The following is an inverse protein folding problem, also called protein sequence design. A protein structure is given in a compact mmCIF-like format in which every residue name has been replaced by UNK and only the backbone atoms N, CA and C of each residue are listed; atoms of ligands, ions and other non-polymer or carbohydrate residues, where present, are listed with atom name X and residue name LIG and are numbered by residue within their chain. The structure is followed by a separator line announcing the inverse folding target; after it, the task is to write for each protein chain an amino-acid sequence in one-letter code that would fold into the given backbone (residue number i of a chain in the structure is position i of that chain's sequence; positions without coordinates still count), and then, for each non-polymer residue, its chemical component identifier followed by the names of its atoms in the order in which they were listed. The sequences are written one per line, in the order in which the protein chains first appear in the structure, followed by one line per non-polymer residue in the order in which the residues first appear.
data_IF_608261318642
#
_entry.id   IF_608261318642
#
_cell.length_a   1.000
_cell.length_b   1.000
_cell.length_c   1.000
_cell.angle_alpha   90.00
_cell.angle_beta   90.00
_cell.angle_gamma   90.00
#
_symmetry.space_group_name_H-M   'P 1'
#
loop_
_entity.id
_entity.type
_entity.pdbx_description
1 polymer ?
#
# COMPACT_ATOMS: atom_id res chain seq x y z
N UNK A 1 -88.60 85.80 -44.73
CA UNK A 1 -88.24 84.89 -43.78
C UNK A 1 -86.91 84.19 -44.47
N UNK A 2 -85.95 84.43 -43.43
CA UNK A 2 -84.88 83.39 -43.55
C UNK A 2 -84.98 81.91 -42.67
N UNK A 3 -84.93 81.15 -43.03
CA UNK A 3 -84.78 79.76 -42.74
C UNK A 3 -83.12 79.36 -42.31
N UNK A 4 -83.55 79.37 -40.58
CA UNK A 4 -81.87 78.94 -40.20
C UNK A 4 -81.87 77.86 -40.02
N UNK A 5 -81.18 76.49 -40.18
CA UNK A 5 -80.42 75.79 -40.39
C UNK A 5 -79.29 75.40 -39.28
N UNK A 6 -79.14 75.09 -38.31
CA UNK A 6 -78.76 74.31 -37.06
C UNK A 6 -78.03 73.27 -37.07
N UNK A 7 -76.85 73.06 -37.49
CA UNK A 7 -75.88 71.55 -37.40
C UNK A 7 -76.51 70.87 -36.27
N UNK A 8 -76.89 69.83 -36.52
CA UNK A 8 -77.12 68.88 -35.29
C UNK A 8 -76.54 67.82 -34.43
N UNK A 9 -76.75 67.69 -33.12
CA UNK A 9 -75.81 67.05 -33.03
C UNK A 9 -75.62 65.40 -33.43
N UNK A 10 -74.34 65.01 -33.55
CA UNK A 10 -73.83 63.42 -33.92
C UNK A 10 -73.04 62.58 -33.34
N UNK A 11 -72.93 61.44 -33.12
CA UNK A 11 -72.70 60.73 -32.44
C UNK A 11 -71.09 59.87 -32.75
N UNK A 12 -70.33 59.59 -32.31
CA UNK A 12 -69.51 58.29 -32.94
C UNK A 12 -69.21 57.36 -31.43
N UNK A 13 -68.83 56.10 -31.96
CA UNK A 13 -68.79 55.31 -31.15
C UNK A 13 -67.52 54.15 -32.00
N UNK A 14 -66.60 54.15 -30.61
CA UNK A 14 -65.53 53.51 -30.99
C UNK A 14 -65.42 52.46 -29.99
N UNK A 15 -65.07 51.23 -30.61
CA UNK A 15 -65.28 49.97 -30.37
C UNK A 15 -64.12 49.22 -30.33
N UNK A 16 -63.71 48.52 -28.89
CA UNK A 16 -62.35 48.11 -28.86
C UNK A 16 -63.07 46.51 -28.74
N UNK A 17 -62.13 45.76 -29.84
CA UNK A 17 -62.21 44.01 -29.77
C UNK A 17 -61.36 43.41 -29.46
N UNK A 18 -61.44 42.58 -28.17
CA UNK A 18 -60.34 41.63 -28.61
C UNK A 18 -60.26 39.88 -29.17
N UNK A 19 -59.08 40.16 -30.26
CA UNK A 19 -59.25 39.05 -31.18
C UNK A 19 -58.08 38.45 -30.96
N UNK A 20 -57.92 38.13 -29.48
CA UNK A 20 -56.87 37.59 -28.81
C UNK A 20 -57.09 35.93 -29.22
N UNK A 21 -56.20 34.80 -30.38
CA UNK A 21 -56.31 34.04 -30.73
C UNK A 21 -57.12 33.40 -32.01
N UNK A 22 -57.76 34.99 -32.65
CA UNK A 22 -58.23 34.93 -33.92
C UNK A 22 -56.89 35.09 -35.23
N UNK A 23 -57.65 34.06 -36.07
CA UNK A 23 -56.59 34.43 -37.27
C UNK A 23 -57.27 34.42 -38.30
N UNK A 24 -56.78 36.05 -39.08
CA UNK A 24 -57.34 36.28 -40.34
C UNK A 24 -57.76 37.69 -40.71
N UNK A 25 -58.80 38.26 -41.50
CA UNK A 25 -59.37 39.52 -41.65
C UNK A 25 -60.11 39.77 -39.85
N UNK A 26 -60.43 41.21 -39.89
CA UNK A 26 -60.75 41.40 -38.74
C UNK A 26 -62.42 41.81 -38.51
N UNK A 27 -63.14 41.35 -38.44
CA UNK A 27 -64.79 42.13 -38.38
C UNK A 27 -65.55 42.39 -36.93
N UNK A 28 -66.00 43.23 -36.75
CA UNK A 28 -66.32 43.85 -35.43
C UNK A 28 -66.93 42.28 -34.36
N UNK A 29 -67.25 41.13 -35.42
CA UNK A 29 -67.77 40.21 -34.67
C UNK A 29 -66.77 39.11 -34.70
N UNK A 30 -65.33 39.31 -35.24
CA UNK A 30 -64.25 38.12 -35.20
C UNK A 30 -63.51 37.92 -33.87
N UNK A 31 -63.89 38.70 -32.36
CA UNK A 31 -63.29 38.54 -31.26
C UNK A 31 -64.32 38.74 -30.07
N UNK A 32 -63.85 39.31 -28.92
CA UNK A 32 -64.76 40.17 -27.77
C UNK A 32 -64.73 40.98 -27.75
N UNK A 33 -66.15 42.07 -27.85
CA UNK A 33 -66.25 43.56 -27.41
C UNK A 33 -66.09 44.06 -26.08
N UNK A 34 -65.37 44.45 -25.61
CA UNK A 34 -64.94 45.02 -24.66
C UNK A 34 -65.72 46.27 -23.88
N UNK A 35 -66.50 45.85 -23.80
CA UNK A 35 -68.45 46.80 -23.66
C UNK A 35 -67.39 47.92 -23.30
N UNK A 36 -67.25 47.67 -21.75
CA UNK A 36 -66.66 48.62 -20.47
C UNK A 36 -65.96 49.79 -20.87
N UNK A 37 -65.07 49.55 -22.56
CA UNK A 37 -64.09 50.35 -22.90
C UNK A 37 -64.67 51.54 -24.02
N UNK A 38 -66.00 51.11 -23.93
CA UNK A 38 -66.74 51.98 -25.65
C UNK A 38 -66.33 53.17 -25.19
N UNK A 39 -65.77 53.96 -26.10
CA UNK A 39 -66.04 55.76 -26.26
C UNK A 39 -66.53 55.98 -26.96
N UNK A 40 -67.58 57.26 -26.40
CA UNK A 40 -68.70 58.23 -27.35
C UNK A 40 -67.90 59.45 -27.33
N UNK A 41 -68.33 59.75 -28.72
CA UNK A 41 -67.69 61.26 -29.11
C UNK A 41 -68.99 62.03 -29.28
N UNK A 42 -69.54 63.38 -29.15
CA UNK A 42 -70.20 64.01 -29.51
C UNK A 42 -69.82 64.97 -30.16
N UNK A 43 -70.32 65.70 -31.18
CA UNK A 43 -70.02 67.03 -31.77
C UNK A 43 -71.38 67.64 -32.94
N UNK A 44 -71.20 68.31 -33.34
CA UNK A 44 -71.66 68.99 -34.67
C UNK A 44 -71.75 68.39 -35.72
N UNK A 45 -72.93 67.96 -36.65
CA UNK A 45 -72.91 67.37 -38.26
C UNK A 45 -71.19 68.40 -38.79
N UNK A 46 -70.19 67.71 -39.81
CA UNK A 46 -69.43 68.03 -40.11
C UNK A 46 -67.87 68.33 -39.66
N UNK A 47 -68.58 68.49 -38.40
CA UNK A 47 -66.92 69.38 -37.50
C UNK A 47 -66.01 68.14 -37.52
N UNK A 48 -65.00 68.33 -37.21
CA UNK A 48 -64.11 67.32 -36.87
C UNK A 48 -63.56 67.08 -35.95
N UNK A 49 -63.14 66.19 -35.89
CA UNK A 49 -62.95 65.25 -34.31
C UNK A 49 -61.47 65.04 -33.98
N UNK A 50 -60.52 64.60 -32.66
CA UNK A 50 -59.65 63.72 -32.47
C UNK A 50 -60.04 63.18 -31.44
N UNK A 51 -59.65 62.05 -31.73
CA UNK A 51 -60.11 61.05 -29.79
C UNK A 51 -58.81 60.84 -29.82
N UNK A 52 -58.32 60.36 -28.44
CA UNK A 52 -57.03 59.48 -27.73
C UNK A 52 -57.94 57.99 -27.51
N UNK A 53 -57.29 57.09 -28.15
CA UNK A 53 -57.37 55.80 -27.95
C UNK A 53 -57.57 55.71 -26.31
N UNK A 54 -58.31 54.64 -25.58
CA UNK A 54 -58.12 53.98 -25.00
C UNK A 54 -56.62 53.79 -24.33
N UNK A 55 -56.25 53.94 -22.88
CA UNK A 55 -54.73 53.55 -22.62
C UNK A 55 -54.77 51.42 -22.90
N UNK A 56 -54.49 50.64 -23.91
CA UNK A 56 -54.62 49.94 -23.61
C UNK A 56 -53.58 48.86 -23.28
N UNK A 57 -52.23 49.43 -23.62
CA UNK A 57 -51.23 48.93 -23.29
C UNK A 57 -51.12 48.98 -21.49
N UNK A 58 -51.25 49.73 -21.12
CA UNK A 58 -51.54 49.95 -19.13
C UNK A 58 -52.56 48.75 -19.03
N UNK A 59 -53.30 48.06 -20.30
CA UNK A 59 -54.27 47.00 -19.45
C UNK A 59 -53.76 45.75 -20.06
N UNK A 60 -52.62 45.75 -20.75
CA UNK A 60 -51.91 44.21 -20.86
C UNK A 60 -52.45 44.03 -22.71
N UNK A 61 -52.63 44.84 -23.43
CA UNK A 61 -53.24 44.46 -24.97
C UNK A 61 -51.86 45.01 -25.62
N UNK A 62 -51.97 44.96 -26.93
CA UNK A 62 -51.25 45.35 -27.87
C UNK A 62 -52.45 45.78 -29.38
N UNK A 63 -51.55 46.47 -30.12
CA UNK A 63 -52.70 46.97 -31.32
C UNK A 63 -52.40 45.82 -32.46
N UNK A 64 -53.83 45.37 -32.96
CA UNK A 64 -53.62 44.95 -33.91
C UNK A 64 -53.91 45.72 -35.19
N UNK A 65 -55.16 46.28 -35.48
CA UNK A 65 -55.27 47.03 -36.35
C UNK A 65 -56.37 48.13 -35.84
N UNK A 66 -56.27 49.41 -36.26
CA UNK A 66 -57.65 50.20 -35.39
C UNK A 66 -57.55 51.01 -37.10
N UNK A 67 -58.93 51.14 -37.41
CA UNK A 67 -59.89 52.64 -37.76
C UNK A 67 -59.30 53.66 -37.50
N UNK A 68 -58.57 54.30 -38.94
CA UNK A 68 -58.19 55.54 -38.38
C UNK A 68 -59.07 56.82 -38.47
N UNK A 69 -60.91 56.46 -38.77
CA UNK A 69 -61.12 57.11 -37.93
C UNK A 69 -61.56 57.06 -36.74
N UNK A 70 -61.32 56.11 -35.70
CA UNK A 70 -61.47 55.76 -34.74
C UNK A 70 -60.47 56.73 -34.00
N UNK A 71 -59.26 57.60 -34.32
CA UNK A 71 -58.65 58.65 -34.02
C UNK A 71 -58.95 59.72 -34.51
N UNK A 72 -59.31 59.87 -35.69
CA UNK A 72 -59.61 61.65 -36.05
C UNK A 72 -60.65 61.41 -37.40
N UNK A 73 -61.50 62.25 -37.70
CA UNK A 73 -62.34 62.28 -38.63
C UNK A 73 -63.03 63.68 -38.23
N UNK A 74 -64.45 63.54 -38.85
CA UNK A 74 -65.65 64.71 -39.15
C UNK A 74 -66.54 63.49 -38.95
N UNK A 75 -67.19 63.99 -37.83
CA UNK A 75 -69.07 63.75 -38.01
C UNK A 75 -69.67 63.55 -39.16
N UNK A 76 -70.47 63.06 -39.37
CA UNK A 76 -71.30 62.57 -40.59
C UNK A 76 -72.48 63.77 -40.50
N UNK A 77 -73.61 63.38 -41.50
CA UNK A 77 -74.47 64.17 -41.33
C UNK A 77 -76.17 63.19 -41.01
N UNK A 78 -76.13 62.26 -40.66
CA UNK A 78 -77.11 61.28 -40.73
C UNK A 78 -77.34 61.09 -38.84
N UNK A 79 -78.05 61.83 -38.70
CA UNK A 79 -78.44 61.86 -37.00
C UNK A 79 -79.53 60.52 -36.53
N UNK A 80 -79.78 59.78 -37.65
CA UNK A 80 -80.69 58.58 -37.52
C UNK A 80 -79.46 57.17 -36.92
N UNK A 81 -78.34 57.23 -37.74
CA UNK A 81 -77.38 56.43 -37.21
C UNK A 81 -75.99 56.60 -36.25
N UNK A 82 -75.47 56.26 -35.50
CA UNK A 82 -74.36 56.57 -34.59
C UNK A 82 -73.37 55.56 -35.45
N UNK A 83 -71.96 57.14 -35.59
CA UNK A 83 -71.02 56.17 -36.67
C UNK A 83 -69.93 54.91 -35.87
N UNK A 84 -69.78 54.02 -36.19
CA UNK A 84 -69.19 53.27 -35.12
C UNK A 84 -67.42 52.57 -35.96
N UNK A 85 -66.44 52.78 -35.12
CA UNK A 85 -65.13 52.52 -35.29
C UNK A 85 -64.71 51.47 -34.67
N UNK A 86 -63.44 50.78 -35.25
CA UNK A 86 -63.72 49.33 -34.39
C UNK A 86 -61.84 49.78 -34.39
N UNK A 87 -61.28 49.12 -33.09
CA UNK A 87 -59.68 48.98 -32.94
C UNK A 87 -59.62 47.64 -32.20
N UNK A 88 -58.79 47.01 -33.33
CA UNK A 88 -58.76 45.61 -32.75
C UNK A 88 -57.27 45.14 -31.88
N UNK A 89 -57.68 44.66 -30.67
CA UNK A 89 -56.81 44.15 -29.60
C UNK A 89 -56.04 42.58 -29.65
N UNK A 90 -54.85 42.73 -29.69
CA UNK A 90 -54.82 40.99 -28.47
C UNK A 90 -53.92 41.55 -27.58
N UNK A 91 -53.96 39.83 -26.81
CA UNK A 91 -52.97 40.18 -25.11
C UNK A 91 -51.75 40.03 -25.83
N UNK A 92 -51.01 41.34 -24.83
CA UNK A 92 -49.34 41.18 -24.92
C UNK A 92 -48.99 39.84 -24.22
N UNK A 93 -47.86 39.75 -24.75
CA UNK A 93 -47.45 38.45 -24.15
C UNK A 93 -45.52 38.86 -23.47
N UNK A 94 -45.40 38.79 -21.82
CA UNK A 94 -44.34 38.84 -21.31
C UNK A 94 -43.46 37.71 -21.08
N UNK A 95 -42.12 37.81 -21.54
CA UNK A 95 -41.33 37.08 -20.72
C UNK A 95 -41.12 37.39 -18.96
N UNK A 96 -41.18 35.92 -18.09
CA UNK A 96 -40.81 36.45 -16.73
C UNK A 96 -39.72 35.25 -16.70
N UNK A 97 -39.06 35.28 -15.71
CA UNK A 97 -37.91 34.41 -15.27
C UNK A 97 -39.05 33.53 -13.92
N UNK A 98 -38.66 32.57 -13.93
CA UNK A 98 -39.46 31.61 -12.77
C UNK A 98 -38.60 31.49 -11.47
N UNK A 99 -38.81 30.51 -10.75
CA UNK A 99 -37.59 30.24 -9.50
C UNK A 99 -37.07 29.53 -10.07
N UNK A 100 -35.64 29.34 -10.48
CA UNK A 100 -34.52 28.07 -10.66
C UNK A 100 -34.55 26.81 -9.69
N UNK A 101 -34.29 25.98 -10.70
CA UNK A 101 -34.06 24.45 -10.15
C UNK A 101 -32.73 24.34 -10.12
N UNK A 102 -31.68 23.86 -9.59
CA UNK A 102 -30.62 23.28 -8.66
C UNK A 102 -30.62 21.46 -9.09
N UNK A 103 -29.82 21.04 -9.49
CA UNK A 103 -29.53 19.60 -9.46
C UNK A 103 -28.00 19.56 -8.87
N UNK A 104 -28.09 18.84 -7.78
CA UNK A 104 -26.64 18.31 -7.51
C UNK A 104 -26.07 17.03 -7.36
N UNK A 105 -24.92 16.06 -7.80
CA UNK A 105 -24.14 15.27 -7.93
C UNK A 105 -23.31 15.01 -6.70
N UNK A 106 -23.08 14.28 -5.65
CA UNK A 106 -22.16 14.03 -4.57
C UNK A 106 -21.26 12.99 -4.75
N UNK A 107 -20.22 12.67 -5.11
CA UNK A 107 -19.58 11.19 -4.78
C UNK A 107 -18.90 11.30 -3.63
N UNK A 108 -19.21 9.71 -2.77
CA UNK A 108 -18.16 9.97 -1.43
C UNK A 108 -17.18 8.86 -1.70
N UNK A 109 -16.13 9.09 -1.12
CA UNK A 109 -14.80 8.14 -0.97
C UNK A 109 -14.90 7.17 0.15
N UNK A 110 -15.28 6.04 0.50
CA UNK A 110 -14.58 5.32 1.79
C UNK A 110 -14.02 4.28 1.77
N UNK A 111 -13.54 3.84 3.12
CA UNK A 111 -12.91 2.46 2.80
C UNK A 111 -13.74 1.43 2.92
N UNK A 112 -13.92 0.37 2.27
CA UNK A 112 -14.70 -0.62 2.63
C UNK A 112 -14.46 -1.56 3.19
N UNK A 113 -13.07 -1.93 3.39
CA UNK A 113 -12.69 -3.10 4.74
C UNK A 113 -11.94 -2.70 4.96
N UNK A 114 -10.91 -3.60 5.61
CA UNK A 114 -9.77 -3.39 6.12
C UNK A 114 -9.69 -3.03 7.48
N UNK A 115 -8.93 -2.31 7.99
CA UNK A 115 -8.38 -1.74 9.55
C UNK A 115 -8.94 -0.16 9.02
N UNK A 116 -9.18 0.93 8.22
CA UNK A 116 -10.01 1.60 8.01
C UNK A 116 -11.49 2.09 7.40
N UNK A 117 -11.76 0.55 7.12
CA UNK A 117 -13.07 0.40 7.20
C UNK A 117 -14.47 1.35 7.86
N UNK A 118 -15.18 2.25 6.76
CA UNK A 118 -16.17 3.04 7.40
C UNK A 118 -15.40 4.54 7.37
N UNK A 119 -14.36 4.81 7.39
CA UNK A 119 -13.33 6.00 7.37
C UNK A 119 -13.52 6.77 6.34
N UNK A 120 -13.27 8.03 6.01
CA UNK A 120 -13.52 8.71 4.66
C UNK A 120 -12.04 8.37 4.45
N UNK A 121 -12.05 7.91 2.35
CA UNK A 121 -10.67 7.63 2.04
C UNK A 121 -10.01 8.83 1.33
N UNK A 122 -10.96 9.67 0.54
CA UNK A 122 -10.62 10.84 -0.16
C UNK A 122 -11.66 11.94 -0.18
N UNK A 123 -11.38 13.20 0.04
CA UNK A 123 -12.28 13.87 -0.23
C UNK A 123 -13.53 13.85 -1.46
N UNK A 124 -14.92 13.98 -0.76
CA UNK A 124 -16.05 13.75 -1.67
C UNK A 124 -16.01 15.18 -2.56
N UNK A 125 -16.26 14.49 -4.03
CA UNK A 125 -16.28 15.35 -5.73
C UNK A 125 -18.00 15.95 -5.14
N UNK A 126 -18.29 17.03 -5.27
CA UNK A 126 -19.75 17.92 -5.64
C UNK A 126 -19.34 18.88 -6.83
N UNK A 127 -20.88 18.31 -7.10
CA UNK A 127 -21.27 19.38 -8.98
C UNK A 127 -22.57 20.01 -8.48
N UNK A 128 -22.77 20.84 -8.95
CA UNK A 128 -24.01 21.18 -9.26
C UNK A 128 -24.86 22.10 -10.54
N UNK A 129 -25.80 21.77 -11.26
CA UNK A 129 -26.41 22.54 -12.20
C UNK A 129 -27.32 23.59 -12.19
N UNK A 130 -27.86 24.59 -12.61
CA UNK A 130 -28.78 25.34 -11.85
C UNK A 130 -29.79 25.34 -13.61
N UNK A 131 -31.20 25.46 -13.54
CA UNK A 131 -31.77 25.43 -14.76
C UNK A 131 -32.65 27.09 -14.16
N UNK A 132 -33.11 27.58 -15.18
CA UNK A 132 -33.82 28.53 -14.71
C UNK A 132 -34.98 28.47 -16.03
N UNK A 133 -36.33 28.87 -15.59
CA UNK A 133 -37.52 28.58 -16.62
C UNK A 133 -37.90 29.91 -16.77
N UNK A 134 -37.98 30.31 -18.08
CA UNK A 134 -39.03 31.50 -18.69
C UNK A 134 -40.09 30.86 -18.81
N UNK A 135 -41.58 31.85 -18.12
CA UNK A 135 -42.56 31.95 -18.52
C UNK A 135 -43.06 32.65 -19.55
N UNK A 136 -44.01 32.58 -20.28
CA UNK A 136 -44.58 33.05 -20.97
C UNK A 136 -46.16 33.45 -20.33
N UNK A 137 -46.02 35.00 -20.29
CA UNK A 137 -47.24 35.68 -19.24
C UNK A 137 -48.15 36.23 -20.35
N UNK A 138 -49.46 36.00 -20.59
CA UNK A 138 -50.15 36.78 -21.24
C UNK A 138 -50.82 37.96 -20.13
N UNK A 139 -50.75 39.08 -20.79
CA UNK A 139 -50.99 40.24 -19.80
C UNK A 139 -51.83 40.96 -19.28
N UNK A 140 -53.10 40.48 -19.82
CA UNK A 140 -53.86 40.28 -20.11
C UNK A 140 -55.09 39.69 -18.82
N UNK A 141 -54.71 38.52 -18.96
CA UNK A 141 -55.16 37.43 -18.05
C UNK A 141 -54.81 37.07 -16.80
N UNK A 142 -53.09 37.72 -16.84
CA UNK A 142 -51.82 37.22 -16.10
C UNK A 142 -51.78 35.67 -15.64
N UNK A 143 -51.71 35.22 -16.27
CA UNK A 143 -51.52 33.38 -16.54
C UNK A 143 -50.58 33.25 -17.47
N UNK A 144 -49.74 32.23 -17.37
CA UNK A 144 -48.88 31.85 -18.27
C UNK A 144 -49.31 30.73 -19.25
N UNK A 145 -48.65 31.13 -20.56
CA UNK A 145 -49.01 30.64 -21.70
C UNK A 145 -47.88 29.29 -22.42
N UNK A 146 -48.64 28.09 -22.24
CA UNK A 146 -47.94 26.92 -22.54
C UNK A 146 -46.68 26.76 -21.94
N UNK A 147 -45.85 25.68 -21.57
CA UNK A 147 -45.08 25.48 -20.92
C UNK A 147 -44.11 26.62 -20.70
N UNK A 148 -43.08 26.41 -19.66
CA UNK A 148 -41.34 27.57 -19.84
C UNK A 148 -40.80 26.82 -20.56
N UNK A 149 -39.55 27.23 -21.10
CA UNK A 149 -38.75 27.35 -21.54
C UNK A 149 -37.82 27.52 -20.62
N UNK A 150 -36.88 26.48 -20.70
CA UNK A 150 -35.53 26.15 -19.31
C UNK A 150 -34.50 26.61 -20.17
N UNK A 151 -33.85 27.03 -19.60
CA UNK A 151 -32.12 28.02 -19.76
C UNK A 151 -31.08 27.16 -18.44
N UNK A 152 -30.20 26.43 -19.16
CA UNK A 152 -30.22 25.60 -20.30
C UNK A 152 -31.13 24.24 -20.08
N UNK A 153 -31.47 24.07 -21.25
CA UNK A 153 -32.55 22.75 -21.78
C UNK A 153 -31.82 21.49 -20.80
N UNK A 154 -30.90 20.91 -20.91
CA UNK A 154 -30.16 20.12 -20.21
C UNK A 154 -29.06 20.88 -19.83
N UNK A 155 -27.94 19.92 -19.13
CA UNK A 155 -26.75 19.76 -18.85
C UNK A 155 -26.03 18.24 -18.46
N UNK A 156 -24.79 18.40 -18.31
CA UNK A 156 -23.81 17.06 -17.87
C UNK A 156 -23.38 17.55 -16.71
N UNK A 157 -23.42 15.81 -15.62
CA UNK A 157 -22.05 16.02 -15.26
C UNK A 157 -20.98 15.00 -15.58
N UNK A 158 -20.19 15.34 -16.01
CA UNK A 158 -19.30 14.88 -16.86
C UNK A 158 -18.35 13.41 -15.54
N UNK A 159 -18.27 12.67 -16.43
CA UNK A 159 -17.64 11.38 -15.70
C UNK A 159 -16.22 12.18 -14.93
N UNK A 160 -16.20 11.30 -13.33
CA UNK A 160 -15.33 11.78 -12.45
C UNK A 160 -14.45 10.32 -11.98
N UNK A 161 -13.65 10.30 -12.43
CA UNK A 161 -12.26 9.14 -12.09
C UNK A 161 -12.16 9.15 -10.73
N UNK A 162 -12.59 8.07 -9.74
CA UNK A 162 -11.80 7.61 -8.55
C UNK A 162 -10.34 8.02 -8.02
N UNK A 163 -10.22 8.62 -7.08
CA UNK A 163 -8.78 8.80 -6.94
C UNK A 163 -8.02 7.42 -6.70
N UNK A 164 -6.62 7.53 -6.94
CA UNK A 164 -5.65 6.52 -6.72
C UNK A 164 -5.30 7.01 -5.25
N UNK A 165 -5.31 5.99 -4.07
CA UNK A 165 -4.59 5.21 -2.94
C UNK A 165 -4.21 4.23 -2.85
N UNK A 166 -2.99 4.13 -2.74
CA UNK A 166 -2.03 3.26 -2.51
C UNK A 166 -2.53 2.33 -1.33
N UNK A 167 -2.57 1.00 -1.63
CA UNK A 167 -2.37 -0.64 -1.29
C UNK A 167 -4.24 -0.39 -1.28
N UNK A 168 -5.11 0.23 -1.86
CA UNK A 168 -6.62 -0.10 -1.89
C UNK A 168 -7.29 0.27 -3.35
N UNK A 169 -8.05 -0.39 -3.68
CA UNK A 169 -8.69 -0.33 -5.20
C UNK A 169 -10.26 -0.53 -5.29
N UNK A 170 -10.64 0.97 -5.79
CA UNK A 170 -11.61 1.43 -5.58
C UNK A 170 -12.74 0.41 -6.35
N UNK A 171 -13.86 0.11 -5.65
CA UNK A 171 -15.39 -0.56 -6.52
C UNK A 171 -15.57 -0.20 -7.98
N UNK A 172 -15.96 1.18 -7.67
CA UNK A 172 -15.91 1.80 -9.06
C UNK A 172 -14.78 2.71 -9.84
N UNK A 173 -14.17 2.50 -10.90
CA UNK A 173 -13.01 3.00 -10.91
C UNK A 173 -13.26 4.55 -11.51
N UNK A 174 -14.46 4.69 -11.79
CA UNK A 174 -15.06 6.06 -12.44
C UNK A 174 -16.70 6.04 -12.24
N UNK A 175 -17.36 7.10 -11.93
CA UNK A 175 -18.60 7.40 -11.83
C UNK A 175 -19.03 7.99 -13.15
N UNK A 176 -19.40 7.14 -14.24
CA UNK A 176 -19.67 7.50 -15.72
C UNK A 176 -20.50 8.94 -15.57
N UNK A 177 -20.46 9.79 -16.82
CA UNK A 177 -21.12 10.81 -16.97
C UNK A 177 -22.66 10.76 -17.14
N UNK A 178 -23.43 11.85 -16.27
CA UNK A 178 -25.02 11.67 -17.17
C UNK A 178 -25.51 12.99 -17.16
N UNK A 179 -26.29 12.72 -18.46
CA UNK A 179 -27.41 13.94 -18.48
C UNK A 179 -28.71 14.46 -17.90
N UNK A 180 -28.71 15.20 -17.47
CA UNK A 180 -29.50 15.96 -16.12
C UNK A 180 -30.00 17.23 -17.00
N UNK A 181 -31.62 17.35 -16.69
CA UNK A 181 -32.67 18.12 -17.29
C UNK A 181 -33.35 18.81 -15.52
N UNK A 182 -33.99 19.81 -16.29
CA UNK A 182 -35.17 20.43 -14.60
C UNK A 182 -35.70 19.48 -14.17
N UNK A 183 -36.14 18.58 -14.59
CA UNK A 183 -36.66 17.36 -13.62
C UNK A 183 -36.13 16.78 -13.00
N UNK A 184 -34.62 16.47 -13.38
CA UNK A 184 -33.55 15.24 -12.81
C UNK A 184 -33.80 15.70 -10.59
N UNK A 185 -33.50 14.07 -10.22
CA UNK A 185 -33.50 14.07 -8.76
C UNK A 185 -31.99 14.52 -8.75
N UNK A 186 -31.55 14.68 -6.98
CA UNK A 186 -30.60 14.60 -6.93
C UNK A 186 -29.49 13.19 -6.63
N UNK A 187 -28.20 13.32 -6.73
CA UNK A 187 -27.52 11.97 -7.21
C UNK A 187 -26.37 12.02 -5.84
N UNK A 188 -26.03 10.78 -5.27
CA UNK A 188 -25.62 10.43 -4.54
C UNK A 188 -25.13 9.22 -4.57
N UNK A 189 -23.48 9.03 -4.96
CA UNK A 189 -22.82 8.08 -5.17
C UNK A 189 -21.95 7.41 -3.99
N UNK A 190 -21.34 6.34 -3.27
CA UNK A 190 -20.48 6.11 -2.53
C UNK A 190 -19.22 5.09 -3.42
N UNK A 191 -17.86 5.03 -3.55
CA UNK A 191 -17.15 4.58 -4.05
C UNK A 191 -16.54 3.99 -2.60
N UNK A 192 -16.22 2.60 -2.72
CA UNK A 192 -15.80 1.99 -1.63
C UNK A 192 -14.23 1.29 -2.43
N UNK A 193 -12.97 1.75 -1.32
CA UNK A 193 -11.71 1.22 -1.31
C UNK A 193 -11.84 0.53 -0.55
N UNK A 194 -11.55 -1.35 -1.15
CA UNK A 194 -10.70 -2.34 -0.39
C UNK A 194 -9.51 -2.24 -0.61
N UNK A 195 -8.99 -2.45 0.93
CA UNK A 195 -7.60 -3.18 1.07
C UNK A 195 -7.27 -4.57 0.10
N UNK A 196 -5.84 -3.77 -0.62
CA UNK A 196 -5.13 -4.89 -1.18
C UNK A 196 -4.51 -5.97 -0.12
N UNK A 197 -4.35 -7.19 -1.18
CA UNK A 197 -3.40 -7.96 0.01
C UNK A 197 -2.06 -7.51 -0.15
N UNK A 198 -1.64 -7.35 0.81
CA UNK A 198 0.20 -7.31 0.79
C UNK A 198 0.85 -8.89 1.25
N UNK A 199 2.21 -8.58 1.00
CA UNK A 199 3.35 -9.75 1.57
C UNK A 199 4.35 -9.51 2.21
N UNK A 200 4.66 -10.10 3.12
CA UNK A 200 4.91 -9.74 3.88
C UNK A 200 6.38 -11.38 3.59
N UNK A 201 7.43 -10.92 3.49
CA UNK A 201 8.89 -12.11 3.03
C UNK A 201 9.53 -11.95 4.10
N UNK A 202 10.53 -13.54 3.91
CA UNK A 202 12.10 -12.96 5.01
C UNK A 202 13.19 -13.55 3.63
N UNK A 203 14.59 -12.85 4.09
CA UNK A 203 15.87 -13.75 3.29
C UNK A 203 16.51 -13.66 4.83
N UNK A 204 17.17 -14.77 4.50
CA UNK A 204 18.32 -15.75 5.21
C UNK A 204 19.48 -15.32 4.15
N UNK A 205 20.93 -14.67 5.10
CA UNK A 205 21.75 -14.40 4.37
C UNK A 205 22.76 -15.35 5.41
N UNK A 206 24.04 -16.26 4.78
CA UNK A 206 24.83 -16.61 5.67
C UNK A 206 25.87 -15.65 5.52
N UNK A 207 26.85 -15.16 7.01
CA UNK A 207 27.88 -14.53 6.67
C UNK A 207 29.08 -15.28 6.46
N UNK A 208 28.74 -16.36 7.31
CA UNK A 208 30.35 -17.20 7.51
C UNK A 208 30.78 -17.86 6.61
N UNK A 209 29.72 -18.31 5.19
CA UNK A 209 29.77 -18.74 4.14
C UNK A 209 30.02 -17.43 2.43
N UNK A 210 30.72 -16.10 2.85
CA UNK A 210 30.77 -15.19 2.02
C UNK A 210 29.57 -14.15 1.46
N UNK A 211 28.49 -14.40 2.69
CA UNK A 211 27.00 -13.48 2.69
C UNK A 211 25.94 -14.25 1.29
N UNK A 212 26.19 -15.83 1.51
CA UNK A 212 25.84 -16.97 0.76
C UNK A 212 24.08 -16.41 1.16
N UNK A 213 22.88 -16.62 0.02
CA UNK A 213 21.61 -16.42 0.48
C UNK A 213 21.06 -17.74 0.28
N UNK A 214 20.52 -18.13 1.67
CA UNK A 214 20.34 -19.51 1.91
C UNK A 214 18.66 -19.21 2.07
N UNK A 215 17.50 -18.53 2.21
CA UNK A 215 16.78 -18.28 1.36
C UNK A 215 16.27 -16.46 0.90
N UNK A 216 15.71 -16.35 -0.20
CA UNK A 216 15.58 -15.64 -0.84
C UNK A 216 13.90 -14.66 -1.53
N UNK A 217 13.48 -13.96 -0.51
CA UNK A 217 12.27 -13.55 -0.32
C UNK A 217 11.13 -14.27 -0.30
N UNK A 218 11.45 -15.15 0.75
CA UNK A 218 10.15 -16.58 0.49
C UNK A 218 9.28 -15.72 1.66
N UNK A 219 7.71 -15.90 1.00
CA UNK A 219 6.63 -15.42 1.73
C UNK A 219 6.66 -15.98 3.77
N UNK A 220 6.88 -15.00 4.57
CA UNK A 220 6.16 -15.17 5.64
C UNK A 220 5.23 -14.97 6.24
N UNK A 221 3.77 -13.66 5.50
CA UNK A 221 2.73 -14.06 5.91
C UNK A 221 2.15 -13.18 4.64
N UNK A 222 0.74 -13.21 4.69
CA UNK A 222 -0.27 -11.96 3.83
C UNK A 222 -1.20 -11.50 4.57
N UNK A 223 -1.38 -10.05 4.57
CA UNK A 223 -2.47 -9.33 5.01
C UNK A 223 -3.02 -8.38 4.34
N UNK A 224 -4.33 -7.62 4.63
CA UNK A 224 -4.41 -6.33 4.39
C UNK A 224 -3.85 -5.10 4.13
N UNK A 225 -3.70 -4.37 3.05
CA UNK A 225 -2.82 -2.79 3.25
C UNK A 225 -3.40 -2.51 4.93
N UNK A 226 -2.20 -1.64 5.33
CA UNK A 226 -2.14 -1.13 7.06
C UNK A 226 -2.81 -2.23 8.14
N UNK A 227 -3.06 -3.55 7.46
CA UNK A 227 -3.22 -4.95 9.16
C UNK A 227 -2.56 -4.84 9.83
N UNK A 228 -2.54 -4.66 11.24
CA UNK A 228 -1.63 -5.24 12.23
C UNK A 228 -0.90 -6.94 11.64
N UNK A 229 0.06 -6.89 11.64
CA UNK A 229 0.78 -8.19 11.80
C UNK A 229 0.49 -9.04 12.72
N UNK A 230 0.09 -10.04 13.09
CA UNK A 230 -0.22 -10.87 14.29
C UNK A 230 0.79 -11.09 14.53
N UNK A 231 0.94 -12.05 15.92
CA UNK A 231 1.46 -12.46 17.56
C UNK A 231 1.97 -14.11 16.70
N UNK A 232 1.27 -14.58 15.80
CA UNK A 232 1.98 -15.64 15.33
C UNK A 232 2.43 -15.63 13.90
N UNK A 233 2.36 -14.83 13.08
CA UNK A 233 3.71 -14.25 12.67
C UNK A 233 4.89 -13.96 13.06
N UNK A 234 5.06 -13.33 14.17
CA UNK A 234 6.09 -13.11 14.88
C UNK A 234 6.73 -14.29 15.30
N UNK A 235 5.83 -14.89 16.10
CA UNK A 235 6.40 -16.70 16.92
C UNK A 235 6.94 -17.74 15.27
N UNK A 236 6.18 -17.56 13.93
CA UNK A 236 6.45 -18.21 12.44
C UNK A 236 8.18 -17.82 12.59
N UNK A 237 8.41 -16.40 12.64
CA UNK A 237 9.51 -15.94 12.59
C UNK A 237 10.42 -15.85 13.66
N UNK A 238 10.33 -16.21 14.91
CA UNK A 238 11.15 -16.56 15.61
C UNK A 238 11.89 -18.13 15.74
N UNK A 239 10.86 -19.01 14.73
CA UNK A 239 10.83 -20.43 14.79
C UNK A 239 11.97 -20.37 13.22
N UNK A 240 11.93 -19.62 12.17
CA UNK A 240 12.51 -19.56 11.80
C UNK A 240 14.08 -19.65 12.05
N UNK A 241 14.35 -18.88 12.75
CA UNK A 241 15.37 -18.36 13.32
C UNK A 241 16.21 -19.40 14.58
N UNK A 242 14.92 -20.25 15.38
CA UNK A 242 15.39 -21.00 16.14
C UNK A 242 15.93 -21.98 15.41
N UNK A 243 15.58 -22.69 13.79
CA UNK A 243 15.38 -23.19 13.66
C UNK A 243 16.95 -23.58 12.46
N UNK A 244 17.56 -22.47 12.35
CA UNK A 244 19.04 -22.05 11.95
C UNK A 244 19.90 -22.38 13.03
N UNK A 245 19.19 -21.62 14.51
CA UNK A 245 20.06 -22.02 15.48
C UNK A 245 20.68 -23.74 16.04
N UNK A 246 19.39 -24.36 15.55
CA UNK A 246 19.44 -26.12 15.81
C UNK A 246 20.58 -26.71 14.70
N UNK A 247 20.71 -25.73 13.51
CA UNK A 247 21.50 -26.47 13.07
C UNK A 247 22.71 -25.94 12.87
N UNK A 248 23.11 -25.50 14.22
CA UNK A 248 24.68 -24.94 14.50
C UNK A 248 25.10 -23.76 13.60
N UNK A 249 24.10 -22.69 13.59
CA UNK A 249 24.22 -21.17 13.30
C UNK A 249 24.37 -20.37 14.58
N UNK A 250 24.94 -19.14 14.48
CA UNK A 250 24.76 -17.94 15.40
C UNK A 250 23.69 -16.92 14.73
N UNK A 251 23.09 -16.38 15.21
CA UNK A 251 22.29 -15.33 14.98
C UNK A 251 23.28 -13.68 15.18
N UNK A 252 23.36 -13.24 14.15
CA UNK A 252 24.15 -12.38 13.98
C UNK A 252 23.54 -10.90 14.41
N UNK A 253 22.26 -11.01 12.93
CA UNK A 253 21.24 -9.53 13.38
C UNK A 253 20.21 -10.15 12.66
N UNK A 254 18.78 -9.48 12.79
CA UNK A 254 17.50 -9.88 12.46
C UNK A 254 16.66 -8.94 12.41
N UNK A 255 16.32 -8.46 11.34
CA UNK A 255 15.21 -7.24 11.64
C UNK A 255 13.79 -7.32 12.13
N UNK A 256 13.89 -6.31 12.65
CA UNK A 256 12.19 -6.40 13.25
C UNK A 256 11.46 -6.24 12.38
N UNK A 257 10.47 -7.56 12.85
CA UNK A 257 8.95 -7.26 12.14
C UNK A 257 8.57 -5.85 12.05
N UNK A 258 7.47 -5.59 11.21
CA UNK A 258 7.31 -4.45 11.14
C UNK A 258 5.57 -4.25 12.10
N UNK A 259 5.17 -3.35 12.12
CA UNK A 259 4.08 -3.72 13.11
C UNK A 259 3.14 -3.81 12.37
N UNK A 260 2.87 -3.32 10.91
CA UNK A 260 1.29 -3.65 9.77
C UNK A 260 2.28 -3.65 9.20
N UNK A 261 1.00 -4.98 7.93
CA UNK A 261 1.75 -4.72 6.68
C UNK A 261 1.52 -3.21 6.08
N UNK A 262 2.06 -3.31 4.77
CA UNK A 262 2.08 -1.91 4.32
C UNK A 262 1.09 -1.78 2.92
N UNK A 263 0.78 -0.24 2.46
CA UNK A 263 0.41 -0.45 1.10
C UNK A 263 0.59 -0.09 -0.19
N UNK A 264 2.14 -0.35 0.15
CA UNK A 264 2.82 -0.42 -1.12
C UNK A 264 2.33 -1.76 -2.54
N UNK A 265 1.83 -1.29 -3.33
CA UNK A 265 1.21 -2.83 -4.04
C UNK A 265 2.32 -3.40 -5.26
N UNK A 266 3.66 -2.62 -5.31
CA UNK A 266 4.35 -2.46 -5.83
C UNK A 266 5.70 -3.40 -5.67
N UNK A 267 5.97 -3.53 -4.32
CA UNK A 267 7.28 -3.98 -3.24
C UNK A 267 7.09 -4.78 -2.19
N UNK A 268 7.07 -6.05 -2.62
CA UNK A 268 6.99 -6.78 -1.02
C UNK A 268 7.82 -6.17 -0.15
N UNK A 269 7.19 -6.20 1.64
CA UNK A 269 8.09 -5.84 2.57
C UNK A 269 8.56 -7.10 2.83
N UNK A 270 10.28 -7.03 3.05
CA UNK A 270 11.10 -7.96 3.14
C UNK A 270 11.90 -7.69 4.34
N UNK A 271 11.98 -8.77 5.40
CA UNK A 271 13.29 -8.53 6.60
C UNK A 271 14.20 -9.57 6.54
N UNK A 272 14.87 -9.04 6.83
CA UNK A 272 16.30 -10.31 6.66
C UNK A 272 17.46 -10.49 7.95
N UNK A 273 17.72 -11.66 8.01
CA UNK A 273 17.90 -12.66 8.62
C UNK A 273 19.50 -12.79 8.90
N UNK A 274 20.86 -12.35 9.75
CA UNK A 274 22.14 -12.90 9.31
C UNK A 274 22.11 -13.80 9.90
N UNK A 275 22.89 -14.79 9.37
CA UNK A 275 23.53 -15.90 10.36
C UNK A 275 25.13 -15.72 10.37
N UNK A 276 25.96 -16.43 11.09
CA UNK A 276 27.05 -16.83 10.93
C UNK A 276 27.07 -18.42 11.74
N UNK A 277 28.51 -19.01 11.47
CA UNK A 277 28.53 -20.34 11.64
C UNK A 277 28.88 -20.51 13.28
N UNK A 278 28.35 -21.31 14.27
CA UNK A 278 29.01 -21.74 15.25
C UNK A 278 29.78 -22.51 15.27
N UNK A 279 30.54 -23.08 16.67
CA UNK A 279 31.41 -23.93 16.41
C UNK A 279 30.76 -24.86 17.72
N UNK A 280 31.56 -26.26 17.52
CA UNK A 280 31.67 -27.51 18.35
C UNK A 280 32.27 -28.08 18.69
N UNK A 281 32.70 -28.80 19.83
CA UNK A 281 33.76 -29.39 20.07
C UNK A 281 33.30 -31.06 19.97
N UNK A 282 34.27 -31.56 19.80
CA UNK A 282 34.46 -33.18 19.73
C UNK A 282 35.53 -33.83 20.19
N UNK A 283 35.50 -34.66 20.52
CA UNK A 283 36.84 -35.38 21.40
C UNK A 283 37.43 -35.91 20.12
N UNK A 284 38.90 -35.61 19.81
CA UNK A 284 39.84 -35.94 18.41
C UNK A 284 40.34 -37.31 18.46
N UNK A 285 41.40 -38.09 17.92
CA UNK A 285 42.12 -39.27 17.80
C UNK A 285 43.16 -38.68 18.96
N UNK A 286 43.46 -40.00 20.36
CA UNK A 286 44.43 -39.77 20.95
C UNK A 286 45.47 -40.05 20.82
N UNK A 287 46.67 -39.60 20.79
CA UNK A 287 48.21 -39.95 20.26
C UNK A 287 49.01 -40.32 21.31
N UNK A 288 49.68 -41.71 21.35
CA UNK A 288 50.49 -42.28 21.76
C UNK A 288 52.03 -41.91 21.63
N UNK A 289 52.67 -42.25 22.49
CA UNK A 289 54.46 -42.07 22.65
C UNK A 289 54.84 -43.32 23.46
N UNK A 290 55.40 -44.13 22.90
CA UNK A 290 56.04 -44.67 23.71
C UNK A 290 57.80 -44.70 24.41
N UNK A 291 57.57 -44.74 25.54
CA UNK A 291 59.26 -44.94 25.71
C UNK A 291 59.55 -46.24 26.02
N UNK A 292 60.22 -46.84 25.14
CA UNK A 292 61.24 -48.43 25.27
C UNK A 292 62.93 -48.23 25.85
N UNK A 293 63.08 -48.51 26.75
CA UNK A 293 64.62 -48.84 27.18
C UNK A 293 64.85 -50.28 26.88
N UNK A 294 66.08 -50.70 26.02
CA UNK A 294 66.35 -52.11 26.10
C UNK A 294 67.72 -51.90 26.73
N UNK A 295 68.03 -52.99 27.41
CA UNK A 295 68.96 -53.71 28.43
C UNK A 295 69.89 -54.93 27.40
N UNK A 296 71.16 -54.48 26.76
CA UNK A 296 72.14 -55.23 25.98
C UNK A 296 73.55 -55.42 26.58
N UNK A 297 74.09 -56.61 26.49
CA UNK A 297 75.37 -56.78 26.62
C UNK A 297 76.09 -56.59 25.37
N UNK A 298 77.14 -55.47 25.67
CA UNK A 298 77.90 -54.79 24.54
C UNK A 298 79.04 -55.51 24.28
N UNK A 299 79.66 -56.49 24.97
CA UNK A 299 81.14 -57.76 25.21
C UNK A 299 81.04 -58.66 25.85
N UNK A 300 81.76 -59.50 24.86
CA UNK A 300 82.32 -61.05 25.74
C UNK A 300 81.32 -62.14 25.42
N UNK A 301 80.92 -63.17 26.05
CA UNK A 301 80.62 -64.04 25.41
C UNK A 301 78.96 -63.80 25.23
N UNK A 302 78.13 -62.64 25.64
CA UNK A 302 76.66 -62.61 25.78
C UNK A 302 76.75 -61.78 24.83
N UNK A 303 77.30 -61.35 24.19
CA UNK A 303 77.34 -59.49 23.07
C UNK A 303 76.23 -59.73 22.59
N UNK A 304 74.99 -58.66 22.33
CA UNK A 304 73.94 -58.65 21.80
C UNK A 304 72.91 -59.45 22.54
N UNK A 305 72.94 -59.93 23.54
CA UNK A 305 72.22 -60.86 24.32
C UNK A 305 70.79 -60.04 25.01
N UNK A 306 70.27 -59.89 25.70
CA UNK A 306 69.20 -58.89 26.83
C UNK A 306 69.90 -59.59 28.14
N UNK A 307 70.19 -58.15 28.38
CA UNK A 307 71.35 -57.84 29.85
C UNK A 307 70.05 -57.95 31.05
N UNK A 308 68.92 -57.25 31.07
CA UNK A 308 67.36 -57.06 31.34
C UNK A 308 66.56 -56.73 30.64
N UNK A 309 65.28 -56.77 31.51
CA UNK A 309 63.91 -56.79 31.23
C UNK A 309 63.63 -55.64 30.83
N UNK A 310 63.17 -55.23 29.22
CA UNK A 310 62.83 -53.45 28.57
C UNK A 310 62.00 -53.20 29.57
N UNK A 311 62.24 -51.79 29.83
CA UNK A 311 61.81 -50.83 30.48
C UNK A 311 60.81 -49.71 29.18
N UNK A 312 59.38 -50.53 29.72
CA UNK A 312 58.33 -49.58 28.59
C UNK A 312 57.15 -49.00 29.30
N UNK A 313 57.00 -47.70 28.58
CA UNK A 313 55.94 -46.83 29.10
C UNK A 313 55.09 -46.07 28.19
N UNK A 314 54.13 -45.83 27.98
CA UNK A 314 53.23 -44.88 27.16
C UNK A 314 53.21 -43.84 28.00
N UNK A 315 52.55 -42.87 26.87
CA UNK A 315 52.31 -41.58 27.83
C UNK A 315 51.28 -40.96 26.71
N UNK A 316 50.26 -40.86 26.77
CA UNK A 316 48.82 -40.99 26.20
C UNK A 316 48.45 -39.17 26.09
N UNK A 317 48.36 -38.80 24.62
CA UNK A 317 47.92 -37.12 24.68
C UNK A 317 46.79 -37.18 23.82
N UNK A 318 45.56 -36.48 24.62
CA UNK A 318 44.15 -36.79 24.32
C UNK A 318 43.91 -35.23 23.56
N UNK A 319 43.16 -35.52 22.41
CA UNK A 319 43.28 -34.24 21.85
C UNK A 319 41.52 -33.79 21.52
N UNK A 320 41.05 -32.67 21.21
CA UNK A 320 39.93 -32.10 21.28
C UNK A 320 40.10 -31.34 20.04
N UNK A 321 39.00 -31.49 18.89
CA UNK A 321 38.30 -30.88 17.81
C UNK A 321 37.47 -29.71 17.90
N UNK A 322 37.96 -28.64 17.73
CA UNK A 322 36.96 -27.76 17.48
C UNK A 322 36.53 -27.48 15.63
N UNK A 323 35.46 -28.03 15.83
CA UNK A 323 34.65 -27.98 14.59
C UNK A 323 33.54 -26.83 13.97
N UNK A 324 33.42 -26.36 12.97
CA UNK A 324 32.27 -25.46 12.38
C UNK A 324 31.10 -26.95 12.95
N UNK A 325 30.25 -25.68 13.27
CA UNK A 325 29.23 -26.82 13.87
C UNK A 325 28.23 -26.96 12.35
N UNK A 326 27.78 -25.87 11.35
CA UNK A 326 27.59 -26.24 10.59
C UNK A 326 27.62 -27.36 9.67
N UNK A 327 29.18 -26.94 8.65
CA UNK A 327 29.75 -27.60 7.77
C UNK A 327 30.35 -29.20 8.24
N UNK A 328 30.91 -29.13 9.41
CA UNK A 328 31.34 -30.27 10.45
C UNK A 328 32.92 -30.01 10.07
N UNK A 329 33.48 -29.27 9.47
CA UNK A 329 35.05 -29.33 9.20
C UNK A 329 35.85 -28.59 10.78
N UNK A 330 37.09 -29.56 10.45
CA UNK A 330 37.44 -28.76 11.64
C UNK A 330 38.63 -27.85 11.52
N UNK A 331 37.98 -27.00 12.39
CA UNK A 331 38.69 -25.78 12.38
C UNK A 331 39.88 -25.62 13.21
N UNK A 332 39.94 -26.60 14.03
CA UNK A 332 41.23 -26.37 15.40
C UNK A 332 41.10 -27.52 16.01
N UNK A 333 42.57 -28.59 16.02
CA UNK A 333 42.68 -29.37 17.02
C UNK A 333 43.63 -28.93 17.85
N UNK A 334 42.87 -29.12 19.37
CA UNK A 334 43.82 -28.64 20.51
C UNK A 334 44.10 -30.25 21.57
N UNK A 335 45.66 -30.21 21.95
CA UNK A 335 45.98 -31.24 22.69
C UNK A 335 46.08 -31.62 24.21
N UNK A 336 46.45 -32.17 25.02
CA UNK A 336 46.60 -32.06 26.15
C UNK A 336 48.47 -31.77 26.36
N UNK A 337 48.27 -31.12 27.42
CA UNK A 337 50.06 -30.63 27.79
C UNK A 337 51.09 -31.61 27.23
N UNK A 338 52.41 -30.99 27.07
CA UNK A 338 53.49 -32.28 27.00
C UNK A 338 53.47 -32.76 28.79
N UNK A 339 54.24 -33.61 28.77
CA UNK A 339 54.44 -34.49 29.67
C UNK A 339 55.97 -34.78 29.93
N UNK A 340 56.33 -35.09 31.45
CA UNK A 340 57.63 -35.25 31.45
C UNK A 340 58.30 -36.97 31.41
N UNK A 341 58.90 -37.38 31.23
CA UNK A 341 59.07 -38.76 31.20
C UNK A 341 59.83 -38.97 32.60
N UNK A 342 59.42 -40.66 32.74
CA UNK A 342 59.93 -40.51 34.38
C UNK A 342 61.48 -40.99 33.93
N UNK A 343 62.77 -40.20 34.89
CA UNK A 343 63.72 -41.05 34.66
C UNK A 343 64.30 -42.42 35.31
N UNK A 344 64.83 -42.80 34.40
CA UNK A 344 64.86 -44.98 34.58
C UNK A 344 66.43 -45.15 35.10
N UNK A 345 66.72 -45.67 36.34
CA UNK A 345 67.65 -45.91 36.64
C UNK A 345 67.87 -47.21 35.83
N UNK A 346 69.05 -47.77 35.71
CA UNK A 346 69.16 -48.83 34.85
C UNK A 346 69.42 -49.79 35.77
N UNK A 347 69.46 -51.03 35.54
CA UNK A 347 68.89 -52.60 36.48
C UNK A 347 70.31 -52.39 36.78
N UNK A 348 71.14 -53.47 37.75
CA UNK A 348 72.33 -53.85 38.45
C UNK A 348 72.22 -55.30 37.57
N UNK A 349 73.10 -55.11 37.07
CA UNK A 349 73.86 -56.78 36.05
C UNK A 349 75.30 -57.13 36.58
N UNK A 350 74.99 -58.20 37.96
CA UNK A 350 76.25 -58.87 38.00
C UNK A 350 77.83 -58.80 37.24
N UNK A 351 78.77 -58.40 37.36
CA UNK A 351 79.42 -58.48 36.70
C UNK A 351 79.78 -57.67 35.60
N UNK A 352 78.64 -56.51 35.24
CA UNK A 352 78.78 -55.31 33.85
C UNK A 352 78.41 -54.21 34.69
N UNK A 353 79.20 -53.30 34.35
CA UNK A 353 78.71 -51.42 34.06
C UNK A 353 77.91 -51.29 32.77
N UNK A 354 76.72 -50.63 33.33
CA UNK A 354 75.95 -49.89 32.27
C UNK A 354 76.94 -48.54 31.80
N UNK A 355 76.45 -48.31 30.14
CA UNK A 355 77.06 -47.43 29.73
C UNK A 355 76.41 -45.92 30.61
N UNK A 356 75.14 -45.90 30.83
CA UNK A 356 74.00 -45.35 31.10
C UNK A 356 73.44 -45.89 32.38
N UNK A 357 74.21 -45.11 33.19
CA UNK A 357 73.65 -45.27 34.89
C UNK A 357 72.06 -45.41 35.04
N UNK A 358 71.94 -44.12 34.17
CA UNK A 358 70.42 -43.87 34.46
C UNK A 358 69.93 -42.93 32.97
N UNK A 359 69.07 -43.21 32.83
CA UNK A 359 68.73 -42.57 31.62
C UNK A 359 67.45 -41.31 32.14
N UNK A 360 67.91 -40.15 31.33
CA UNK A 360 67.17 -39.03 32.05
C UNK A 360 65.85 -38.91 32.28
N UNK A 361 64.99 -37.95 32.81
CA UNK A 361 63.66 -37.31 32.27
C UNK A 361 63.81 -36.33 30.95
N UNK A 362 62.83 -36.73 30.10
CA UNK A 362 62.78 -35.99 28.92
C UNK A 362 61.39 -35.81 28.65
N UNK A 363 61.03 -33.88 27.64
CA UNK A 363 59.83 -33.35 27.87
C UNK A 363 59.05 -34.54 26.84
N UNK A 364 57.89 -34.94 26.55
CA UNK A 364 57.23 -35.30 25.40
C UNK A 364 55.94 -34.44 25.20
N UNK A 365 55.39 -34.11 23.87
CA UNK A 365 54.34 -34.21 22.95
C UNK A 365 53.87 -34.94 22.33
N UNK A 366 52.45 -34.70 21.78
CA UNK A 366 51.84 -35.40 20.58
C UNK A 366 52.28 -35.12 19.62
N UNK A 367 53.88 -34.00 19.36
CA UNK A 367 54.09 -34.60 18.15
C UNK A 367 55.77 -35.10 18.22
N UNK A 368 56.05 -35.96 19.71
CA UNK A 368 56.85 -36.72 19.71
C UNK A 368 56.85 -37.95 19.23
N UNK A 369 58.06 -38.26 18.40
CA UNK A 369 58.25 -39.91 18.11
C UNK A 369 58.89 -40.37 19.44
N UNK A 370 58.37 -42.36 19.27
CA UNK A 370 58.55 -43.33 20.15
C UNK A 370 60.12 -42.64 20.13
N UNK A 371 60.42 -42.98 21.67
CA UNK A 371 61.35 -42.89 22.44
C UNK A 371 62.18 -44.42 22.46
N UNK A 372 63.31 -44.65 21.64
CA UNK A 372 64.08 -46.19 21.92
C UNK A 372 65.46 -45.85 22.18
N UNK A 373 65.91 -45.63 23.35
CA UNK A 373 67.08 -45.86 24.15
C UNK A 373 67.33 -47.70 24.24
N UNK A 374 69.03 -47.37 24.03
CA UNK A 374 69.68 -48.72 24.51
C UNK A 374 70.99 -48.52 25.59
N UNK A 375 70.72 -49.49 26.50
CA UNK A 375 71.75 -49.36 27.43
C UNK A 375 72.67 -50.02 27.04
N UNK A 376 74.14 -50.17 27.38
CA UNK A 376 74.52 -50.98 26.73
C UNK A 376 75.65 -51.63 28.03
N UNK A 377 75.74 -52.68 28.49
CA UNK A 377 76.35 -53.34 29.48
C UNK A 377 77.86 -53.54 29.45
N UNK A 378 78.65 -53.38 29.20
CA UNK A 378 80.26 -54.03 29.13
C UNK A 378 81.19 -55.14 30.17
N UNK A 379 81.23 -55.92 30.52
CA UNK A 379 82.17 -56.86 31.21
C UNK A 379 83.04 -55.95 32.06
N UNK A 380 82.86 -55.68 33.53
CA UNK A 380 83.91 -55.08 34.38
C UNK A 380 84.83 -56.36 34.52
N UNK A 381 86.23 -55.78 34.99
CA UNK A 381 87.66 -56.28 35.42
C UNK A 381 86.65 -57.17 36.51
N UNK A 382 87.23 -58.52 36.55
CA UNK A 382 87.30 -59.78 37.40
C UNK A 382 88.49 -59.88 37.87
N UNK A 383 88.71 -60.21 39.22
CA UNK A 383 90.27 -60.24 40.18
C UNK A 383 90.04 -61.77 40.44
N UNK A 384 90.66 -62.60 40.05
CA UNK A 384 90.82 -63.72 40.73
C UNK A 384 92.18 -63.92 41.62
N UNK A 385 91.76 -64.35 42.84
CA UNK A 385 92.98 -64.59 43.34
C UNK A 385 93.14 -65.78 43.46
N UNK A 386 94.86 -66.42 43.11
CA UNK A 386 94.94 -67.93 43.63
C UNK A 386 95.88 -68.04 44.66
N UNK A 387 95.43 -68.56 45.61
CA UNK A 387 96.13 -69.28 46.70
C UNK A 387 97.13 -70.21 46.62
N UNK A 388 98.24 -70.08 46.47
CA UNK A 388 98.95 -71.27 46.56
C UNK A 388 99.17 -72.06 47.79
N UNK A 389 98.85 -73.58 48.54
CA UNK A 389 98.93 -73.68 49.43
C UNK A 389 100.29 -74.68 49.62
N UNK A 390 101.18 -74.39 50.01
CA UNK A 390 102.41 -75.17 50.00
C UNK A 390 101.76 -76.79 51.35
N UNK A 391 101.61 -77.57 50.72
CA UNK A 391 101.19 -78.97 51.18
C UNK A 391 102.18 -79.34 52.00
N UNK A 392 103.94 -79.62 52.24
CA UNK A 392 104.24 -79.79 52.49
C UNK A 392 104.70 -79.98 53.76
N UNK A 393 104.52 -81.36 54.76
CA UNK A 393 104.10 -81.59 55.87
C UNK A 393 103.34 -81.33 56.85
N UNK A 394 101.78 -81.69 56.09
CA UNK A 394 100.58 -81.81 57.03
C UNK A 394 100.63 -83.51 56.48
N UNK A 395 100.45 -84.69 57.30
CA UNK A 395 99.78 -85.88 57.36
C UNK A 395 98.68 -85.61 57.41
N UNK A 396 98.23 -86.48 56.21
CA UNK A 396 96.93 -86.47 56.46
C UNK A 396 96.07 -87.25 57.62
N UNK A 397 94.88 -86.47 57.89
CA UNK A 397 93.48 -87.13 58.18
C UNK A 397 92.70 -87.25 57.96
#
# INVERSE_FOLDING_TARGET
EVVTYTAGDQTIKVHYIDVYGVEGDYSPTSGTELKERLQTLTGEAEASYTNTLWDYAQAGYELVQAQPEATAGNFDTDPSTDQNYYVYLTHAMKQVAGKPVTITQMINYVYGNGPRAGQKAADSSSKAHTFTPTYTVDQVTKQNVGEPVWTPENAEFSAVVSPTIAGYTPDKGEIEAITITPSSENSEHTVYYNANQQKLTYTVIDDGDGNKVLVDQSQLATGDSDSVISASVLQAYQNIINGYQKQGYVLVSADNLPANFDNNDEVDQNVVIHLNHGTKQEAGVDKTVTQTITYVYGNGPKTGQKAADEYTKAYVFTSVNTLDAVTGEVLKTTWSPAQETTAVTSPTVAGYVADKAKVASQSVSHDTSDLNEVVTYTAGDQTIKVHYIDVYGVEGD
#
